data_IF_104184682700
#
_entry.id   IF_104184682700
#
_cell.length_a   1.000
_cell.length_b   1.000
_cell.length_c   1.000
_cell.angle_alpha   90.00
_cell.angle_beta   90.00
_cell.angle_gamma   90.00
#
_symmetry.space_group_name_H-M   'P 1'
#
loop_
_entity.id
_entity.type
_entity.pdbx_description
1 polymer ?
#
# COMPACT_ATOMS: atom_id res chain seq x y z
N UNK A 1 22.60 50.34 -5.91
CA UNK A 1 23.62 48.97 -4.71
C UNK A 1 22.29 48.30 -3.87
N UNK A 2 21.85 49.26 -3.03
CA UNK A 2 20.98 48.48 -1.96
C UNK A 2 19.18 47.69 -2.85
N UNK A 3 18.89 48.27 -4.42
CA UNK A 3 17.76 47.49 -4.81
C UNK A 3 18.25 45.96 -5.35
N UNK A 4 19.69 46.01 -5.83
CA UNK A 4 20.28 44.72 -6.09
C UNK A 4 19.97 43.53 -4.83
N UNK A 5 20.27 43.94 -3.59
CA UNK A 5 20.48 43.63 -2.28
C UNK A 5 18.86 43.03 -2.13
N UNK A 6 18.06 43.70 -2.15
CA UNK A 6 16.68 43.13 -2.23
C UNK A 6 15.98 42.08 -2.81
N UNK A 7 16.49 42.28 -4.14
CA UNK A 7 15.94 41.57 -5.45
C UNK A 7 16.89 39.77 -4.82
N UNK A 8 18.18 40.00 -4.48
CA UNK A 8 18.82 38.74 -4.39
C UNK A 8 17.91 37.38 -3.03
N UNK A 9 17.99 38.82 -1.89
CA UNK A 9 17.32 38.15 -0.99
C UNK A 9 15.74 37.53 -1.04
N UNK A 10 14.64 38.27 -1.86
CA UNK A 10 13.71 37.91 -2.40
C UNK A 10 13.36 36.76 -2.86
N UNK A 11 14.17 36.77 -3.86
CA UNK A 11 14.93 35.11 -4.20
C UNK A 11 14.88 34.07 -3.69
N UNK A 12 16.49 34.40 -2.58
CA UNK A 12 16.41 33.39 -2.15
C UNK A 12 14.98 32.81 -0.87
N UNK A 13 14.60 33.95 -0.17
CA UNK A 13 13.16 33.65 0.32
C UNK A 13 11.99 32.20 -0.68
N UNK A 14 11.83 33.26 -1.80
CA UNK A 14 11.02 32.25 -2.64
C UNK A 14 11.96 30.85 -3.23
N UNK A 15 12.77 30.81 -2.95
CA UNK A 15 13.60 29.32 -3.46
C UNK A 15 13.50 28.18 -1.90
N UNK A 16 13.96 29.51 -0.81
CA UNK A 16 13.19 28.32 0.55
C UNK A 16 11.99 28.08 0.89
N UNK A 17 11.13 29.05 1.08
CA UNK A 17 9.94 28.62 0.77
C UNK A 17 9.07 27.66 -0.05
N UNK A 18 9.97 27.16 -1.66
CA UNK A 18 9.16 26.74 -2.14
C UNK A 18 9.91 25.03 -1.83
N UNK A 19 11.05 25.38 -1.83
CA UNK A 19 11.59 24.13 -1.26
C UNK A 19 10.93 23.39 0.20
N UNK A 20 10.22 24.29 1.13
CA UNK A 20 9.60 23.86 2.33
C UNK A 20 8.41 23.35 1.82
N UNK A 21 7.74 23.85 0.86
CA UNK A 21 6.66 23.60 0.09
C UNK A 21 6.46 21.83 -0.12
N UNK A 22 7.62 21.90 -1.52
CA UNK A 22 8.03 20.76 -1.60
C UNK A 22 8.22 19.30 -0.47
N UNK A 23 9.10 19.85 0.61
CA UNK A 23 9.61 18.94 1.68
C UNK A 23 8.32 19.02 2.33
N UNK A 24 6.94 19.60 2.53
CA UNK A 24 5.66 19.04 3.37
C UNK A 24 4.74 19.05 2.67
N UNK A 25 4.90 18.81 1.49
CA UNK A 25 3.89 17.45 0.70
C UNK A 25 3.91 15.92 0.89
N UNK A 26 2.78 15.99 1.69
CA UNK A 26 2.10 14.66 2.04
C UNK A 26 2.40 13.65 1.45
N UNK A 27 3.25 12.52 1.62
CA UNK A 27 3.80 11.27 0.58
C UNK A 27 2.40 11.03 0.12
N UNK A 28 2.39 10.87 -1.83
CA UNK A 28 1.12 10.18 -2.28
C UNK A 28 1.00 9.21 -1.53
N UNK A 29 -0.42 8.68 -0.69
CA UNK A 29 -0.87 7.42 -1.10
C UNK A 29 -0.49 6.17 -1.92
N UNK A 30 -0.30 5.50 -1.31
CA UNK A 30 0.22 4.36 -2.48
C UNK A 30 -1.03 4.05 -3.05
N UNK A 31 -1.22 3.45 -4.09
CA UNK A 31 -2.13 3.33 -5.26
C UNK A 31 -2.70 2.19 -4.63
N UNK A 32 -4.17 1.81 -4.38
CA UNK A 32 -5.05 1.05 -4.05
C UNK A 32 -5.49 0.25 -5.36
N UNK A 33 -5.98 0.82 -6.13
CA UNK A 33 -6.56 0.51 -8.09
C UNK A 33 -5.35 0.60 -8.90
N UNK A 34 -5.48 -0.42 -9.44
CA UNK A 34 -4.69 -0.74 -10.80
C UNK A 34 -5.37 -1.31 -11.48
N UNK A 35 -4.73 -1.26 -13.08
CA UNK A 35 -5.21 -1.81 -14.39
C UNK A 35 -5.68 -3.15 -14.20
N UNK A 36 -6.79 -3.61 -14.81
CA UNK A 36 -7.37 -5.12 -14.85
C UNK A 36 -5.72 -5.87 -15.93
N UNK A 37 -5.74 -6.98 -15.23
CA UNK A 37 -4.15 -8.22 -15.68
C UNK A 37 -5.25 -9.11 -16.27
N UNK A 38 -4.88 -9.53 -17.51
CA UNK A 38 -4.71 -11.67 -17.91
C UNK A 38 -4.78 -12.53 -16.17
N UNK A 39 -5.47 -13.44 -16.79
CA UNK A 39 -5.99 -14.62 -15.74
C UNK A 39 -4.78 -15.33 -15.45
N UNK A 40 -3.74 -15.59 -16.24
CA UNK A 40 -2.40 -15.96 -15.78
C UNK A 40 -1.52 -15.19 -15.64
N UNK A 41 -1.23 -14.29 -15.52
CA UNK A 41 -1.38 -13.19 -14.55
C UNK A 41 -1.41 -12.98 -13.16
N UNK A 42 -2.43 -13.06 -13.22
CA UNK A 42 -3.64 -13.02 -11.65
C UNK A 42 -3.03 -14.26 -10.88
N UNK A 43 -3.19 -15.45 -11.35
CA UNK A 43 -2.79 -16.70 -11.23
C UNK A 43 -1.31 -16.91 -10.97
N UNK A 44 -0.18 -16.02 -11.83
CA UNK A 44 1.45 -15.97 -11.39
C UNK A 44 1.24 -14.90 -9.94
N UNK A 45 0.03 -14.05 -9.47
CA UNK A 45 0.66 -13.48 -8.15
C UNK A 45 0.00 -13.88 -7.14
N UNK A 46 -0.84 -15.18 -7.62
CA UNK A 46 -1.44 -16.13 -6.57
C UNK A 46 -0.46 -17.00 -6.10
N UNK A 47 -0.05 -17.23 -7.27
CA UNK A 47 1.42 -18.23 -6.31
C UNK A 47 2.19 -17.96 -6.10
N UNK A 48 2.72 -16.26 -6.03
CA UNK A 48 3.65 -16.17 -5.41
C UNK A 48 3.25 -15.53 -3.98
N UNK A 49 2.43 -15.26 -3.81
CA UNK A 49 1.37 -15.18 -2.28
C UNK A 49 1.49 -16.24 -1.61
N UNK A 50 1.10 -17.89 -1.93
CA UNK A 50 1.32 -19.01 -1.46
C UNK A 50 2.55 -18.69 -1.65
N UNK A 51 3.75 -19.10 -1.84
CA UNK A 51 4.83 -19.79 -2.21
C UNK A 51 5.75 -18.40 -0.81
N UNK A 52 5.09 -17.03 -0.85
CA UNK A 52 5.50 -16.21 0.17
C UNK A 52 4.82 -17.01 1.97
N UNK A 53 3.79 -17.36 1.69
CA UNK A 53 2.77 -18.19 3.19
C UNK A 53 3.37 -19.36 3.21
N UNK A 54 3.96 -20.23 2.29
CA UNK A 54 4.26 -21.43 2.04
C UNK A 54 5.91 -21.49 3.04
N UNK A 55 6.73 -20.37 2.46
CA UNK A 55 8.42 -20.12 3.02
C UNK A 55 7.87 -20.00 4.58
N UNK A 56 7.10 -19.97 5.08
CA UNK A 56 6.93 -19.29 6.35
C UNK A 56 6.12 -20.50 7.71
N UNK A 57 6.02 -21.40 7.44
CA UNK A 57 5.02 -22.18 8.04
C UNK A 57 4.80 -22.36 9.59
N UNK A 58 5.86 -21.32 10.00
CA UNK A 58 5.38 -21.57 11.25
C UNK A 58 4.99 -19.72 12.00
N UNK A 59 5.08 -19.24 11.17
CA UNK A 59 4.77 -17.80 11.44
C UNK A 59 3.64 -16.52 11.48
N UNK A 60 2.32 -18.45 11.58
CA UNK A 60 1.00 -17.70 11.25
C UNK A 60 0.34 -17.32 10.36
N UNK A 61 1.08 -16.92 9.42
CA UNK A 61 0.62 -16.62 7.38
C UNK A 61 0.02 -17.92 7.47
N UNK A 62 -1.76 -17.45 6.78
CA UNK A 62 -2.39 -18.51 6.39
C UNK A 62 -2.74 -17.68 4.88
N UNK A 63 -2.94 -18.83 3.58
CA UNK A 63 -3.37 -18.20 2.45
C UNK A 63 -4.86 -18.11 2.25
N UNK A 64 -6.05 -17.62 1.56
CA UNK A 64 -7.51 -18.11 1.88
C UNK A 64 -7.84 -17.53 0.63
N UNK A 65 -8.53 -18.41 -0.37
CA UNK A 65 -8.82 -18.13 -1.15
C UNK A 65 -10.61 -17.87 -1.29
N UNK A 66 -10.78 -16.61 -1.58
CA UNK A 66 -12.25 -15.98 -1.65
C UNK A 66 -12.68 -16.14 -2.63
N UNK A 67 -12.47 -16.05 -3.83
CA UNK A 67 -13.12 -16.54 -5.53
C UNK A 67 -12.42 -17.21 -6.22
N UNK A 68 -12.50 -17.70 -6.30
CA UNK A 68 -11.50 -18.72 -7.62
C UNK A 68 -10.88 -17.97 -8.50
N UNK A 69 -9.78 -18.06 -8.64
CA UNK A 69 -9.38 -16.83 -9.76
C UNK A 69 -9.41 -15.49 -9.71
N UNK A 70 -10.14 -14.91 -8.71
CA UNK A 70 -10.62 -13.88 -8.78
C UNK A 70 -10.20 -12.57 -7.53
N UNK A 71 -10.37 -13.74 -6.53
CA UNK A 71 -9.45 -12.87 -4.91
C UNK A 71 -9.33 -14.09 -3.86
N UNK A 72 -8.14 -13.22 -3.76
CA UNK A 72 -7.48 -14.01 -2.35
C UNK A 72 -6.98 -13.17 -1.12
N UNK A 73 -6.39 -13.62 -0.29
CA UNK A 73 -6.07 -13.06 1.15
C UNK A 73 -5.19 -13.65 1.60
N UNK A 74 -4.35 -12.95 2.21
CA UNK A 74 -3.15 -13.26 3.03
C UNK A 74 -3.72 -12.75 4.66
N UNK A 75 -3.42 -14.00 5.80
CA UNK A 75 -4.30 -13.57 7.18
C UNK A 75 -2.94 -14.13 7.70
N UNK A 76 -3.25 -13.44 8.71
CA UNK A 76 -2.10 -13.42 10.03
C UNK A 76 -2.84 -13.63 11.27
N UNK A 77 -2.67 -14.74 11.66
CA UNK A 77 -3.28 -15.70 13.15
C UNK A 77 -4.96 -15.31 13.02
N UNK A 78 -5.32 -15.33 11.44
CA UNK A 78 -6.58 -15.31 11.30
C UNK A 78 -7.24 -13.64 10.94
N UNK A 79 -6.55 -12.73 10.79
CA UNK A 79 -6.76 -11.36 10.75
C UNK A 79 -6.13 -11.09 9.21
N UNK A 80 -6.80 -10.78 8.21
CA UNK A 80 -6.44 -10.36 6.98
C UNK A 80 -5.45 -9.12 6.96
N UNK A 81 -4.42 -9.52 6.30
CA UNK A 81 -3.18 -8.22 6.50
C UNK A 81 -2.73 -8.19 4.95
N UNK A 82 -3.21 -8.80 4.07
CA UNK A 82 -3.55 -8.43 2.91
C UNK A 82 -4.32 -8.85 1.72
N UNK A 83 -4.83 -8.16 0.52
CA UNK A 83 -6.26 -9.47 -0.16
C UNK A 83 -5.62 -8.39 -1.58
N UNK A 84 -5.67 -9.10 -2.54
CA UNK A 84 -5.83 -9.10 -4.28
C UNK A 84 -7.34 -9.57 -4.47
N UNK A 85 -7.90 -8.55 -5.02
CA UNK A 85 -9.37 -8.71 -5.69
C UNK A 85 -9.30 -8.07 -6.94
N UNK A 86 -9.48 -8.93 -8.31
CA UNK A 86 -10.11 -8.89 -9.44
C UNK A 86 -11.43 -8.30 -9.63
N UNK A 87 -11.80 -7.17 -9.98
CA UNK A 87 -12.84 -6.79 -10.69
C UNK A 87 -12.85 -6.78 -12.06
N UNK A 88 -13.70 -6.59 -12.63
CA UNK A 88 -14.10 -6.02 -14.35
C UNK A 88 -12.93 -5.40 -15.16
N UNK A 89 -12.93 -4.14 -14.62
CA UNK A 89 -12.11 -3.40 -15.54
C UNK A 89 -10.74 -3.19 -14.27
N UNK A 90 -10.95 -3.32 -13.69
CA UNK A 90 -9.17 -3.14 -12.23
C UNK A 90 -9.14 -3.98 -11.62
N UNK A 91 -8.32 -3.96 -10.54
CA UNK A 91 -7.46 -4.87 -9.69
C UNK A 91 -7.30 -4.11 -8.18
N UNK A 92 -7.97 -4.44 -7.03
CA UNK A 92 -7.34 -3.82 -6.11
C UNK A 92 -6.74 -4.58 -4.86
N UNK A 93 -5.65 -4.02 -5.03
CA UNK A 93 -4.55 -4.84 -3.88
C UNK A 93 -4.36 -3.92 -2.50
N UNK A 94 -4.54 -4.41 -1.86
CA UNK A 94 -5.07 -3.73 -0.16
C UNK A 94 -4.08 -4.09 1.15
N UNK A 95 -3.82 -3.44 1.84
CA UNK A 95 -2.96 -4.13 3.43
C UNK A 95 -4.07 -3.09 4.66
N UNK A 96 -4.17 -4.44 5.69
CA UNK A 96 -4.82 -4.11 6.44
C UNK A 96 -3.64 -2.72 7.15
N UNK A 97 -4.61 -1.54 8.16
CA UNK A 97 -3.74 -0.90 8.13
C UNK A 97 -2.89 -1.11 9.64
N UNK A 98 -3.15 -2.14 10.32
CA UNK A 98 -2.51 -2.72 11.41
C UNK A 98 -1.23 -3.38 10.67
N UNK A 99 -0.81 -3.90 9.37
CA UNK A 99 -0.17 -4.66 8.69
C UNK A 99 1.31 -4.75 8.96
N UNK A 100 2.06 -3.36 9.31
CA UNK A 100 3.09 -2.86 8.91
C UNK A 100 3.58 -3.43 10.32
N UNK A 101 2.69 -3.08 11.75
CA UNK A 101 3.04 -3.83 13.19
C UNK A 101 2.59 -5.49 13.48
N UNK A 102 1.74 -5.63 12.68
CA UNK A 102 1.01 -7.22 12.73
C UNK A 102 1.79 -8.33 12.43
N UNK A 103 2.15 -7.59 10.64
CA UNK A 103 3.13 -8.35 9.96
C UNK A 103 3.91 -7.62 8.64
N UNK A 104 4.79 -7.25 9.38
CA UNK A 104 5.73 -6.51 8.64
C UNK A 104 6.61 -6.93 7.31
N UNK A 105 6.35 -8.47 7.12
CA UNK A 105 6.81 -9.14 5.94
C UNK A 105 5.79 -8.82 5.04
N UNK A 106 4.62 -8.81 5.28
CA UNK A 106 3.53 -8.67 3.84
C UNK A 106 3.91 -7.33 3.51
N UNK A 107 4.48 -6.10 4.11
CA UNK A 107 4.83 -4.59 3.22
C UNK A 107 5.50 -5.10 2.14
N UNK A 108 6.46 -6.25 2.06
CA UNK A 108 7.57 -6.55 1.45
C UNK A 108 6.77 -7.72 0.46
N UNK A 109 6.00 -7.92 0.43
CA UNK A 109 4.99 -8.92 -0.15
C UNK A 109 4.16 -7.88 -1.05
N UNK A 110 3.65 -6.94 -0.29
CA UNK A 110 2.90 -5.93 -1.02
C UNK A 110 3.41 -5.10 -2.36
N UNK A 111 4.78 -4.90 -1.97
CA UNK A 111 5.72 -4.02 -2.82
C UNK A 111 5.94 -4.88 -4.41
N UNK A 112 6.19 -6.77 -3.86
CA UNK A 112 6.90 -7.10 -5.11
C UNK A 112 5.48 -7.81 -5.66
N UNK A 113 4.11 -7.42 -5.47
CA UNK A 113 2.85 -7.67 -5.81
C UNK A 113 2.65 -6.59 -6.88
N UNK A 114 2.86 -4.76 -6.14
CA UNK A 114 2.49 -3.67 -6.92
C UNK A 114 3.72 -3.62 -7.88
N UNK A 115 4.65 -4.16 -7.87
CA UNK A 115 5.45 -4.01 -8.90
C UNK A 115 5.48 -4.54 -10.11
N UNK A 116 4.20 -5.76 -10.12
CA UNK A 116 4.19 -6.29 -11.74
C UNK A 116 2.99 -5.39 -12.21
N UNK A 117 2.18 -4.62 -11.47
CA UNK A 117 0.95 -4.19 -11.73
C UNK A 117 1.41 -2.69 -12.02
N UNK A 118 -0.05 -1.68 -13.06
CA UNK A 118 0.42 -0.85 -13.66
C UNK A 118 -1.15 0.13 -12.95
N UNK A 119 -0.47 1.24 -11.87
CA UNK A 119 -1.55 1.61 -10.86
C UNK A 119 -2.12 2.68 -11.78
N UNK A 120 -3.97 2.78 -10.99
CA UNK A 120 -4.66 3.98 -11.92
C UNK A 120 -3.92 5.00 -11.26
N UNK A 121 -4.28 5.93 -11.90
CA UNK A 121 -4.03 7.18 -11.91
C UNK A 121 -5.52 7.82 -10.69
N UNK A 122 -5.02 9.06 -10.28
CA UNK A 122 -6.17 9.58 -9.08
C UNK A 122 -7.55 9.43 -9.62
N UNK A 123 -8.24 10.26 -10.91
CA UNK A 123 -9.16 10.12 -11.45
C UNK A 123 -10.27 9.08 -11.84
N UNK A 124 -9.00 7.97 -12.34
CA UNK A 124 -9.61 6.54 -12.71
C UNK A 124 -9.65 5.93 -11.48
N UNK A 125 -9.22 6.16 -10.16
CA UNK A 125 -9.43 5.61 -9.12
C UNK A 125 -11.12 5.79 -8.55
N UNK A 126 -11.08 7.15 -8.32
CA UNK A 126 -12.60 8.02 -8.55
C UNK A 126 -13.44 7.62 -9.11
N UNK A 127 -13.37 6.83 -10.41
CA UNK A 127 -14.46 6.68 -11.51
C UNK A 127 -14.85 5.56 -11.10
N UNK A 128 -13.50 4.75 -10.60
CA UNK A 128 -13.30 3.27 -10.51
C UNK A 128 -14.28 2.77 -9.21
N UNK A 129 -14.59 3.75 -8.56
CA UNK A 129 -15.04 3.38 -6.95
C UNK A 129 -14.16 2.89 -6.22
N UNK A 130 -13.02 2.79 -6.59
CA UNK A 130 -11.61 2.59 -5.56
C UNK A 130 -12.16 2.91 -4.35
N UNK A 131 -12.00 2.38 -2.92
CA UNK A 131 -12.18 3.59 -2.02
C UNK A 131 -11.00 4.40 -1.90
N UNK A 132 -10.90 5.45 -1.86
CA UNK A 132 -9.50 6.31 -1.47
C UNK A 132 -9.09 6.19 -0.54
N UNK A 133 -7.41 6.19 -0.47
CA UNK A 133 -7.03 5.83 0.46
C UNK A 133 -7.09 7.54 1.26
N UNK A 134 -8.15 7.35 2.08
CA UNK A 134 -8.32 8.34 3.05
C UNK A 134 -7.55 8.57 3.84
N UNK A 135 -7.29 10.37 4.05
CA UNK A 135 -6.31 10.82 5.24
C UNK A 135 -6.62 9.92 6.72
N UNK A 136 -8.28 9.97 6.44
CA UNK A 136 -8.48 9.08 7.89
C UNK A 136 -7.74 7.99 7.83
N UNK A 137 -7.79 7.16 7.19
CA UNK A 137 -6.50 5.48 7.44
C UNK A 137 -4.99 5.73 8.03
N UNK A 138 -4.57 7.33 7.23
CA UNK A 138 -3.20 7.84 7.92
C UNK A 138 -3.80 8.21 9.85
N UNK A 139 -4.26 8.80 9.97
CA UNK A 139 -4.65 9.20 11.06
C UNK A 139 -5.15 7.96 12.03
N UNK A 140 -5.98 7.14 11.51
CA UNK A 140 -6.25 5.82 12.32
C UNK A 140 -5.06 4.90 12.65
N UNK A 141 -4.06 4.94 11.43
CA UNK A 141 -2.96 3.92 11.72
C UNK A 141 -2.19 4.82 12.41
N UNK A 142 -1.93 6.45 13.22
CA UNK A 142 -0.98 6.75 14.07
C UNK A 142 -2.21 6.37 15.07
N UNK A 143 -3.16 6.79 15.59
CA UNK A 143 -4.05 6.05 16.65
C UNK A 143 -4.21 4.88 17.48
N UNK A 144 -3.73 4.04 16.02
CA UNK A 144 -3.82 2.39 16.02
C UNK A 144 -2.62 1.91 17.12
N UNK A 145 -2.95 1.53 18.22
CA UNK A 145 -2.13 1.21 19.43
C UNK A 145 -1.05 0.20 19.29
N UNK A 146 -0.36 -0.42 20.13
CA UNK A 146 0.70 -1.46 20.23
C UNK A 146 -0.50 -2.92 19.65
N UNK A 147 0.13 -3.74 18.43
CA UNK A 147 0.07 -4.75 18.71
C UNK A 147 0.26 -5.67 19.21
N UNK A 148 -0.25 -6.98 20.41
CA UNK A 148 0.22 -7.87 21.20
C UNK A 148 0.94 -8.32 20.11
N UNK A 149 2.24 -8.92 21.08
CA UNK A 149 3.13 -9.89 20.19
C UNK A 149 2.92 -10.81 20.17
N UNK A 150 1.60 -11.79 20.72
CA UNK A 150 1.72 -13.29 20.21
C UNK A 150 0.27 -13.11 19.22
N UNK A 151 -0.01 -11.83 18.50
CA UNK A 151 -0.82 -11.75 17.94
C UNK A 151 -0.09 -11.18 16.14
N UNK A 152 1.23 -10.84 16.21
CA UNK A 152 2.13 -11.24 15.14
C UNK A 152 2.38 -12.06 14.80
N UNK A 153 2.87 -11.75 12.98
CA UNK A 153 3.44 -12.97 12.15
C UNK A 153 4.70 -12.45 12.02
N UNK A 154 5.46 -13.27 11.72
CA UNK A 154 6.82 -13.13 11.29
C UNK A 154 7.93 -13.41 12.24
N UNK A 155 7.41 -13.39 13.60
CA UNK A 155 8.21 -13.06 14.94
C UNK A 155 8.61 -14.97 14.93
N UNK A 156 9.92 -15.26 15.05
CA UNK A 156 10.71 -16.19 14.88
C UNK A 156 10.02 -17.15 16.24
#
# INVERSE_FOLDING_TARGET
>A
MAWWRWAATALCLVVVVAAQALWLAPPKPSPIGFHSIPGDRFLQLRRQAMQFVEARPRQGFQFVERHRDAAFQVHCRGIPVLWLERRSHHLLLQVSLDAKQRAPAIVRLRALLQWQLEPLDYLEQVLAGVPEPVLLDRVLQSLAGDVPDGARCGVP
#
